data_IF_957619370311
#
_entry.id   IF_957619370311
#
_cell.length_a   1.000
_cell.length_b   1.000
_cell.length_c   1.000
_cell.angle_alpha   90.00
_cell.angle_beta   90.00
_cell.angle_gamma   90.00
#
_symmetry.space_group_name_H-M   'P 1'
#
loop_
_entity.id
_entity.type
_entity.pdbx_description
1 polymer ?
#
# COMPACT_ATOMS: atom_id res chain seq x y z
N UNK A 1 22.37 -4.97 6.19
CA UNK A 1 21.48 -5.38 5.06
C UNK A 1 20.81 -3.93 4.37
N UNK A 2 20.57 -4.07 3.23
CA UNK A 2 19.86 -2.85 2.65
C UNK A 2 18.91 -2.90 2.73
N UNK A 3 17.66 -1.72 2.84
CA UNK A 3 16.44 -1.72 3.22
C UNK A 3 15.73 -2.26 1.85
N UNK A 4 14.48 -2.91 2.14
CA UNK A 4 13.39 -2.91 1.21
C UNK A 4 13.12 -1.94 0.71
N UNK A 5 12.86 -1.26 -0.32
CA UNK A 5 12.14 -0.38 -1.37
C UNK A 5 10.35 -0.77 -1.59
N UNK A 6 9.62 0.43 -0.73
CA UNK A 6 8.39 0.52 -1.09
C UNK A 6 8.14 1.52 -1.49
N UNK A 7 7.31 1.51 -2.62
CA UNK A 7 6.25 2.03 -3.68
C UNK A 7 5.02 2.55 -2.51
N UNK A 8 4.97 4.17 -2.47
CA UNK A 8 3.53 4.05 -1.84
C UNK A 8 2.63 5.18 -2.49
N UNK A 9 1.58 4.52 -2.91
CA UNK A 9 0.36 5.58 -3.44
C UNK A 9 -0.43 6.40 -2.72
N UNK A 10 -0.76 7.87 -2.52
CA UNK A 10 -1.20 8.04 -0.99
C UNK A 10 -1.32 9.79 -1.37
N UNK A 11 -2.68 9.55 -2.14
CA UNK A 11 -3.54 11.44 -2.67
C UNK A 11 -3.26 12.20 -1.78
N UNK A 12 -3.23 11.75 -0.14
CA UNK A 12 -3.44 12.87 0.76
C UNK A 12 -2.15 12.66 1.87
N UNK A 13 -1.09 12.31 0.99
CA UNK A 13 0.11 11.83 1.94
C UNK A 13 0.22 11.48 3.10
N UNK A 14 -1.20 11.97 4.14
CA UNK A 14 -0.74 11.95 5.39
C UNK A 14 -0.63 10.17 6.06
N UNK A 15 -0.78 9.11 5.18
CA UNK A 15 -0.35 7.79 5.37
C UNK A 15 0.75 8.07 5.20
N UNK A 16 1.39 8.12 4.08
CA UNK A 16 2.44 7.75 3.77
C UNK A 16 3.87 8.73 4.54
N UNK A 17 3.43 9.79 5.20
CA UNK A 17 4.66 10.88 6.64
C UNK A 17 4.23 9.69 7.66
N UNK A 18 3.09 8.96 7.71
CA UNK A 18 3.39 7.95 9.16
C UNK A 18 4.13 7.01 8.63
N UNK A 19 4.55 6.05 7.39
CA UNK A 19 4.58 5.11 7.17
C UNK A 19 6.39 5.37 7.11
N UNK A 20 6.89 6.30 6.81
CA UNK A 20 8.09 6.49 6.81
C UNK A 20 8.85 7.00 8.04
N UNK A 21 7.85 7.93 9.10
CA UNK A 21 8.24 7.83 10.24
C UNK A 21 8.48 6.67 11.32
N UNK A 22 7.15 6.01 11.30
CA UNK A 22 7.24 4.46 12.01
C UNK A 22 8.27 3.27 11.45
N UNK A 23 8.52 3.35 10.15
CA UNK A 23 8.66 2.08 9.98
C UNK A 23 10.41 2.50 9.07
N UNK A 24 10.83 3.06 8.84
CA UNK A 24 12.35 4.16 8.01
C UNK A 24 13.31 3.27 8.87
N UNK A 25 13.77 2.89 9.94
CA UNK A 25 14.81 1.71 10.73
C UNK A 25 14.87 0.47 9.35
N UNK A 26 13.65 -0.12 8.90
CA UNK A 26 13.75 -1.37 8.32
C UNK A 26 13.37 -1.60 6.77
N UNK A 27 12.74 -0.10 6.35
CA UNK A 27 12.18 0.28 4.95
C UNK A 27 12.62 1.51 4.50
N UNK A 28 12.20 1.48 3.37
CA UNK A 28 12.99 2.52 2.52
C UNK A 28 11.20 3.01 1.71
N UNK A 29 10.87 4.23 2.08
CA UNK A 29 9.58 4.54 1.21
C UNK A 29 9.89 5.53 0.16
N UNK A 30 9.06 5.42 -0.90
CA UNK A 30 8.92 6.47 -2.19
C UNK A 30 7.86 6.25 -2.11
N UNK A 31 6.98 7.78 -2.23
CA UNK A 31 6.05 8.09 -2.42
C UNK A 31 5.58 9.05 -4.05
N UNK A 32 4.34 7.96 -4.43
CA UNK A 32 4.26 8.26 -5.80
C UNK A 32 2.78 9.25 -5.88
N UNK A 33 2.94 10.58 -6.68
CA UNK A 33 1.67 11.53 -6.94
C UNK A 33 0.42 10.95 -8.17
N UNK A 34 0.96 10.10 -9.31
CA UNK A 34 0.00 9.86 -10.30
C UNK A 34 0.97 8.87 -11.14
N UNK A 35 -0.45 7.93 -11.81
CA UNK A 35 0.00 6.44 -12.54
C UNK A 35 0.96 6.98 -13.95
N UNK A 36 0.94 8.27 -13.97
CA UNK A 36 1.54 8.54 -15.43
C UNK A 36 2.57 7.65 -16.21
N UNK A 37 3.22 7.23 -15.12
CA UNK A 37 5.44 7.09 -15.58
C UNK A 37 5.47 5.83 -14.79
N UNK A 38 4.21 4.79 -14.51
CA UNK A 38 3.88 3.80 -13.56
C UNK A 38 5.11 2.50 -14.25
N UNK A 39 4.97 2.66 -15.61
CA UNK A 39 5.48 1.21 -16.17
C UNK A 39 6.69 0.70 -16.46
N UNK A 40 7.77 1.51 -15.90
CA UNK A 40 8.89 1.08 -16.40
C UNK A 40 10.00 1.23 -14.75
N UNK A 41 9.66 1.36 -13.58
CA UNK A 41 9.80 1.39 -12.39
C UNK A 41 9.57 0.60 -11.33
N UNK A 42 8.44 -0.21 -11.25
CA UNK A 42 7.56 -0.64 -10.39
C UNK A 42 8.13 -2.12 -9.77
N UNK A 43 8.98 -2.68 -11.00
CA UNK A 43 10.10 -3.94 -10.67
C UNK A 43 11.19 -3.38 -9.91
N UNK A 44 12.02 -2.29 -9.45
CA UNK A 44 12.67 -1.66 -8.79
C UNK A 44 12.11 -2.03 -7.30
N UNK A 45 10.72 -2.00 -6.88
CA UNK A 45 10.29 -2.20 -5.62
C UNK A 45 9.95 -3.65 -5.08
N UNK A 46 10.21 -3.58 -3.71
CA UNK A 46 9.56 -5.15 -3.06
C UNK A 46 8.74 -5.38 -3.14
N UNK A 47 7.76 -3.97 -2.59
CA UNK A 47 6.10 -3.73 -2.04
C UNK A 47 5.35 -2.67 -2.62
N UNK A 48 4.25 -2.57 -3.47
CA UNK A 48 3.47 -1.45 -3.69
C UNK A 48 2.51 -1.28 -2.78
N UNK A 49 2.23 -0.32 -1.83
CA UNK A 49 1.11 0.02 -1.01
C UNK A 49 0.63 1.32 -1.15
N UNK A 50 -0.81 0.94 -1.88
CA UNK A 50 -1.86 1.88 -2.58
C UNK A 50 -2.95 2.45 -1.45
N UNK A 51 -3.02 3.16 -0.76
CA UNK A 51 -4.10 4.32 -0.02
C UNK A 51 -5.17 4.47 -1.12
N UNK A 52 -5.94 4.00 -0.64
CA UNK A 52 -7.81 4.44 -1.14
C UNK A 52 -8.47 5.35 -0.24
N UNK A 53 -8.75 6.52 -0.55
CA UNK A 53 -9.70 7.50 0.09
C UNK A 53 -11.02 7.36 -0.30
N UNK A 54 -11.22 7.29 -1.65
CA UNK A 54 -12.27 7.70 -1.94
C UNK A 54 -12.38 6.34 -2.85
N UNK A 55 -14.17 5.95 -3.19
CA UNK A 55 -14.18 5.12 -4.35
C UNK A 55 -13.73 5.62 -5.68
N UNK A 56 -13.25 6.98 -6.18
CA UNK A 56 -12.51 7.66 -7.82
C UNK A 56 -10.82 6.55 -7.40
N UNK A 57 -10.77 6.57 -6.52
CA UNK A 57 -9.50 5.86 -6.70
C UNK A 57 -9.55 4.33 -6.81
N UNK A 58 -10.39 3.85 -6.65
CA UNK A 58 -10.59 2.33 -7.28
C UNK A 58 -9.88 2.34 -9.11
N UNK A 59 -10.57 3.00 -9.84
CA UNK A 59 -9.71 3.13 -11.14
C UNK A 59 -8.17 2.94 -11.17
N UNK A 60 -7.98 3.61 -10.22
CA UNK A 60 -6.33 4.15 -10.26
C UNK A 60 -5.70 2.50 -9.68
N UNK A 61 -6.49 2.00 -8.81
CA UNK A 61 -6.06 0.59 -8.52
C UNK A 61 -5.87 -0.43 -9.68
N UNK A 62 -7.08 -0.51 -10.28
CA UNK A 62 -7.21 -1.24 -11.28
C UNK A 62 -6.16 -0.74 -12.18
N UNK A 63 -5.50 -0.18 -12.60
CA UNK A 63 -4.43 0.13 -13.49
C UNK A 63 -2.92 -0.64 -12.69
N UNK A 64 -2.77 -0.53 -11.91
CA UNK A 64 -1.87 -1.36 -10.98
C UNK A 64 -1.91 -2.38 -10.38
N UNK A 65 -2.95 -3.27 -10.12
CA UNK A 65 -3.50 -4.27 -9.70
C UNK A 65 -2.91 -5.53 -10.82
N UNK A 66 -2.45 -6.49 -10.86
CA UNK A 66 -1.59 -7.63 -11.26
C UNK A 66 -0.01 -7.53 -12.07
N UNK A 67 0.46 -6.03 -11.66
CA UNK A 67 1.84 -5.78 -12.30
C UNK A 67 2.98 -6.76 -12.04
N UNK A 68 2.45 -7.86 -11.16
CA UNK A 68 3.98 -8.83 -10.61
C UNK A 68 4.34 -8.31 -9.61
N UNK A 69 4.37 -6.96 -8.99
CA UNK A 69 4.59 -6.43 -7.54
C UNK A 69 3.94 -6.97 -6.93
N UNK A 70 4.09 -7.39 -5.54
CA UNK A 70 3.11 -7.26 -4.95
C UNK A 70 2.22 -6.48 -4.09
N UNK A 71 1.15 -6.11 -3.63
CA UNK A 71 0.45 -5.39 -3.33
C UNK A 71 -0.80 -5.25 -2.11
N UNK A 72 -0.12 -4.04 -1.30
CA UNK A 72 -0.83 -3.84 -0.27
C UNK A 72 -1.81 -3.16 -0.66
N UNK A 73 -3.11 -2.79 -0.73
CA UNK A 73 -4.16 -2.21 -0.54
C UNK A 73 -4.95 -1.20 0.80
N UNK A 74 -4.81 -0.21 1.20
CA UNK A 74 -4.92 0.01 2.47
C UNK A 74 -6.66 1.34 2.28
N UNK A 75 -6.82 1.30 3.20
CA UNK A 75 -8.62 2.05 3.23
C UNK A 75 -9.08 2.02 4.88
N UNK A 76 -9.24 3.53 4.97
CA UNK A 76 -9.99 3.66 6.09
C UNK A 76 -11.58 3.84 6.11
N UNK A 77 -11.63 3.37 4.95
CA UNK A 77 -13.33 3.07 4.49
C UNK A 77 -13.37 1.66 4.71
N UNK A 78 -14.63 1.41 5.44
CA UNK A 78 -15.49 0.25 5.66
C UNK A 78 -15.92 -0.61 4.45
N UNK A 79 -16.56 0.84 3.77
CA UNK A 79 -17.68 0.12 2.73
C UNK A 79 -16.38 -0.05 1.48
N UNK A 80 -15.50 0.92 0.95
CA UNK A 80 -14.55 0.53 0.36
C UNK A 80 -13.76 -0.90 0.71
N UNK A 81 -13.53 -1.28 1.94
CA UNK A 81 -13.03 -2.34 2.34
C UNK A 81 -13.97 -4.08 1.97
N UNK A 82 -14.90 -3.45 2.23
CA UNK A 82 -16.22 -5.10 1.87
C UNK A 82 -16.64 -4.42 0.28
N UNK A 83 -16.14 -4.16 -0.80
CA UNK A 83 -16.45 -3.89 -1.99
C UNK A 83 -14.95 -4.59 -2.55
N UNK A 84 -13.80 -4.29 -1.83
CA UNK A 84 -12.37 -5.37 -1.94
C UNK A 84 -12.04 -6.24 -1.48
N UNK A 85 -12.89 -6.71 -0.62
CA UNK A 85 -12.73 -8.05 0.08
C UNK A 85 -13.04 -9.10 -0.84
N UNK A 86 -13.98 -9.33 -1.91
CA UNK A 86 -14.27 -10.05 -2.61
C UNK A 86 -13.15 -10.32 -3.83
N UNK A 87 -12.07 -9.54 -3.56
CA UNK A 87 -10.82 -10.00 -4.33
C UNK A 87 -9.71 -10.99 -3.70
N UNK A 88 -10.03 -12.23 -4.25
CA UNK A 88 -9.43 -13.06 -3.20
C UNK A 88 -7.33 -13.30 -3.02
N UNK A 89 -7.04 -12.09 -4.12
CA UNK A 89 -5.93 -11.87 -4.60
C UNK A 89 -5.11 -10.37 -3.92
N UNK A 90 -6.09 -10.01 -2.88
CA UNK A 90 -5.72 -8.84 -2.59
C UNK A 90 -5.20 -8.31 -1.40
N UNK A 91 -4.40 -7.88 -0.87
CA UNK A 91 -3.76 -7.84 0.86
C UNK A 91 -3.98 -6.46 1.06
N UNK A 92 -5.51 -6.50 1.80
CA UNK A 92 -6.57 -5.62 2.02
C UNK A 92 -6.15 -5.99 3.79
N UNK A 93 -5.75 -4.12 3.83
CA UNK A 93 -5.46 -3.62 5.45
C UNK A 93 -6.67 -2.62 5.56
N UNK A 94 -6.99 -2.61 6.78
CA UNK A 94 -8.26 -1.75 7.35
C UNK A 94 -7.33 -0.72 8.38
N UNK A 95 -7.57 0.26 8.12
CA UNK A 95 -7.17 1.50 8.67
C UNK A 95 -7.80 2.47 9.88
N UNK A 96 -8.97 2.24 9.88
CA UNK A 96 -9.96 1.96 10.66
C UNK A 96 -9.39 1.43 11.81
N UNK A 97 -9.07 0.36 12.21
CA UNK A 97 -8.48 -0.41 13.41
C UNK A 97 -7.89 0.74 14.39
N UNK A 98 -7.85 0.19 15.81
CA UNK A 98 -7.02 0.97 16.60
C UNK A 98 -5.49 0.80 15.99
N UNK A 99 -4.95 1.71 16.26
CA UNK A 99 -3.50 2.68 15.98
C UNK A 99 -2.57 1.15 16.46
N UNK A 100 -2.43 0.07 17.11
CA UNK A 100 -1.59 -0.28 18.05
C UNK A 100 -2.09 -1.95 17.01
N UNK A 101 -3.27 -2.15 16.65
CA UNK A 101 -3.38 -2.98 16.01
C UNK A 101 -3.27 -2.80 14.55
N UNK A 102 -3.46 -1.92 13.99
CA UNK A 102 -2.86 -1.61 12.57
C UNK A 102 -1.49 -1.56 11.95
N UNK A 103 -0.62 -0.75 13.40
CA UNK A 103 0.69 -0.83 13.06
C UNK A 103 1.37 -2.33 13.11
N UNK A 104 0.83 -3.48 13.62
CA UNK A 104 1.30 -4.56 14.19
C UNK A 104 0.98 -5.88 12.91
N UNK A 105 -0.42 -5.08 11.88
CA UNK A 105 -0.95 -5.64 10.67
C UNK A 105 0.37 -5.25 9.80
N UNK A 106 0.42 -3.91 9.60
CA UNK A 106 0.95 -3.49 8.46
C UNK A 106 2.59 -3.96 8.96
N UNK A 107 3.16 -3.95 9.88
CA UNK A 107 4.65 -4.79 10.01
C UNK A 107 4.78 -5.72 9.56
N UNK A 108 3.53 -6.76 9.63
CA UNK A 108 3.28 -8.18 9.61
C UNK A 108 3.10 -8.32 8.23
N UNK A 109 2.30 -7.71 7.10
CA UNK A 109 2.48 -7.63 6.05
C UNK A 109 3.67 -7.06 5.25
N UNK A 110 4.07 -6.12 5.68
CA UNK A 110 5.45 -5.52 4.95
C UNK A 110 6.88 -6.36 5.44
N UNK A 111 6.69 -7.23 6.54
CA UNK A 111 8.06 -8.13 5.93
C UNK A 111 7.03 -9.14 5.42
N UNK A 112 6.16 -10.19 5.37
CA UNK A 112 5.92 -11.51 4.80
C UNK A 112 5.13 -11.25 3.52
N UNK A 113 5.10 -10.56 2.45
CA UNK A 113 4.49 -9.71 1.35
C UNK A 113 6.01 -10.07 0.76
N UNK A 114 6.07 -11.31 0.40
CA UNK A 114 6.99 -11.54 -0.49
C UNK A 114 6.95 -12.79 -1.17
N UNK A 115 6.67 -12.72 -2.68
CA UNK A 115 6.35 -13.93 -3.64
C UNK A 115 7.80 -14.60 -3.76
#
# INVERSE_FOLDING_TARGET
>A
MKKKKVLVYDSQHCFSRFLKYEFKKDFAFEVYKNFKKFDNIIEHYAIMLFVIHSDKELYDLLRIYQRGTPLIVCTFSKEIKSKLEMIDDLFLLDLSKVKSEMRSELKFFLHNVAF
#
